data_IF_577294671314
#
_entry.id   IF_577294671314
#
_cell.length_a   1.000
_cell.length_b   1.000
_cell.length_c   1.000
_cell.angle_alpha   90.00
_cell.angle_beta   90.00
_cell.angle_gamma   90.00
#
_symmetry.space_group_name_H-M   'P 1'
#
loop_
_entity.id
_entity.type
_entity.pdbx_description
1 polymer ?
#
# COMPACT_ATOMS: atom_id res chain seq x y z
N UNK A 1 -20.25 12.98 -30.48
CA UNK A 1 -20.76 12.46 -28.96
C UNK A 1 -19.06 12.04 -28.05
N UNK A 2 -18.11 12.08 -27.53
CA UNK A 2 -17.20 11.92 -27.50
C UNK A 2 -17.62 11.10 -25.61
N UNK A 3 -18.44 9.98 -25.50
CA UNK A 3 -18.54 9.12 -24.86
C UNK A 3 -17.62 9.52 -23.44
N UNK A 4 -17.40 10.00 -22.48
CA UNK A 4 -17.12 10.28 -21.24
C UNK A 4 -16.86 8.46 -20.59
N UNK A 5 -15.56 8.23 -20.12
CA UNK A 5 -15.70 6.78 -19.44
C UNK A 5 -16.12 6.86 -17.97
N UNK A 6 -17.12 6.34 -18.40
CA UNK A 6 -18.08 6.26 -17.04
C UNK A 6 -17.28 5.56 -15.33
N UNK A 7 -16.81 6.10 -14.90
CA UNK A 7 -15.85 5.75 -14.15
C UNK A 7 -16.74 4.47 -13.04
N UNK A 8 -16.35 3.07 -13.10
CA UNK A 8 -17.35 2.18 -12.50
C UNK A 8 -16.65 2.37 -11.23
N UNK A 9 -17.58 2.70 -10.26
CA UNK A 9 -17.05 2.73 -9.14
C UNK A 9 -16.35 1.38 -8.39
N UNK A 10 -17.68 0.49 -8.49
CA UNK A 10 -17.35 -1.00 -8.00
C UNK A 10 -15.78 -1.69 -8.32
N UNK A 11 -14.83 -0.74 -10.18
CA UNK A 11 -13.76 -0.90 -10.51
C UNK A 11 -12.64 -0.72 -9.56
N UNK A 12 -13.19 0.66 -9.40
CA UNK A 12 -12.35 1.73 -8.47
C UNK A 12 -12.00 0.88 -7.12
N UNK A 13 -13.23 0.82 -6.50
CA UNK A 13 -13.08 0.08 -4.99
C UNK A 13 -12.42 -1.47 -4.82
N UNK A 14 -12.09 -2.07 -5.99
CA UNK A 14 -11.26 -3.54 -6.11
C UNK A 14 -10.35 -2.88 -6.25
N UNK A 15 -10.15 -1.66 -6.97
CA UNK A 15 -8.84 -1.35 -7.49
C UNK A 15 -7.89 -0.99 -5.97
N UNK A 16 -8.74 -0.26 -5.68
CA UNK A 16 -7.68 0.34 -3.83
C UNK A 16 -8.04 -0.66 -2.85
N UNK A 17 -8.87 -1.37 -3.21
CA UNK A 17 -8.71 -2.54 -2.11
C UNK A 17 -7.69 -3.82 -2.04
N UNK A 18 -7.79 -3.84 -3.73
CA UNK A 18 -6.09 -5.06 -3.85
C UNK A 18 -5.22 -4.31 -3.73
N UNK A 19 -4.85 -2.95 -3.82
CA UNK A 19 -3.76 -1.93 -3.31
C UNK A 19 -3.44 -2.16 -2.14
N UNK A 20 -4.39 -1.78 -1.58
CA UNK A 20 -3.99 -1.59 0.10
C UNK A 20 -3.79 -3.09 0.82
N UNK A 21 -4.53 -4.06 0.69
CA UNK A 21 -3.53 -5.33 0.71
C UNK A 21 -1.98 -5.24 0.01
N UNK A 22 -1.78 -5.08 -1.12
CA UNK A 22 -0.42 -5.19 -1.34
C UNK A 22 0.27 -4.19 -0.30
N UNK A 23 0.35 -3.12 -0.29
CA UNK A 23 1.03 -2.13 0.55
C UNK A 23 1.30 -2.59 2.27
N UNK A 24 0.32 -3.42 2.69
CA UNK A 24 0.14 -4.13 3.95
C UNK A 24 0.97 -5.39 3.97
N UNK A 25 1.03 -5.92 2.83
CA UNK A 25 2.15 -7.23 2.79
C UNK A 25 3.42 -6.76 2.63
N UNK A 26 3.46 -5.78 2.36
CA UNK A 26 5.07 -5.13 1.75
C UNK A 26 5.53 -4.55 3.33
N UNK A 27 4.77 -3.87 3.70
CA UNK A 27 4.77 -3.38 5.16
C UNK A 27 5.08 -4.50 6.20
N UNK A 28 4.71 -5.84 5.82
CA UNK A 28 4.94 -7.04 6.80
C UNK A 28 6.21 -7.87 6.76
N UNK A 29 6.59 -7.75 5.41
CA UNK A 29 7.79 -8.03 4.94
C UNK A 29 8.65 -7.25 5.07
N UNK A 30 8.51 -6.01 5.29
CA UNK A 30 9.59 -5.66 5.73
C UNK A 30 9.63 -5.30 6.56
N UNK A 31 9.02 -5.16 7.70
CA UNK A 31 9.01 -5.65 9.47
C UNK A 31 9.69 -6.95 9.79
N UNK A 32 9.53 -7.66 9.19
CA UNK A 32 9.43 -9.26 9.29
C UNK A 32 10.85 -9.16 9.31
N UNK A 33 11.96 -8.52 8.35
CA UNK A 33 13.50 -8.31 8.41
C UNK A 33 14.28 -8.21 9.92
N UNK A 34 13.43 -7.47 10.57
CA UNK A 34 14.20 -6.91 12.55
C UNK A 34 13.29 -7.88 13.15
N UNK A 35 12.47 -8.95 12.76
CA UNK A 35 11.74 -10.13 13.65
C UNK A 35 13.16 -10.45 15.22
N UNK A 36 12.77 -10.62 16.44
CA UNK A 36 13.95 -11.14 16.58
C UNK A 36 15.18 -10.31 17.31
N UNK A 37 15.05 -9.12 16.62
CA UNK A 37 16.30 -8.18 16.78
C UNK A 37 16.28 -7.52 18.15
N UNK A 38 15.03 -7.17 18.97
CA UNK A 38 15.04 -5.95 19.40
C UNK A 38 15.10 -4.53 19.31
N UNK A 39 14.62 -4.31 17.66
CA UNK A 39 14.93 -2.83 17.30
C UNK A 39 13.87 -2.59 17.18
N UNK A 40 12.58 -2.47 17.84
CA UNK A 40 11.24 -1.55 17.44
C UNK A 40 11.25 -0.60 16.50
N UNK A 41 11.77 0.13 16.50
CA UNK A 41 11.70 1.49 16.08
C UNK A 41 12.26 1.19 14.36
N UNK A 42 13.44 0.28 14.42
CA UNK A 42 13.93 0.18 12.78
C UNK A 42 12.68 -0.93 12.29
N UNK A 43 12.17 -1.65 12.97
CA UNK A 43 11.09 -2.03 11.95
C UNK A 43 9.88 -1.49 11.73
N UNK A 44 9.17 -0.69 12.54
CA UNK A 44 8.28 0.36 12.88
C UNK A 44 8.81 1.37 11.35
N UNK A 45 9.75 1.73 11.10
CA UNK A 45 9.93 2.39 10.12
C UNK A 45 10.23 1.93 9.24
N UNK A 46 10.83 0.90 8.96
CA UNK A 46 10.92 -0.23 7.58
C UNK A 46 9.35 -0.45 7.15
N UNK A 47 8.40 -0.83 7.80
CA UNK A 47 7.46 -0.93 7.79
C UNK A 47 6.77 0.06 7.60
N UNK A 48 6.43 1.60 7.61
CA UNK A 48 6.36 3.16 7.49
C UNK A 48 6.63 3.35 5.83
N UNK A 49 7.69 3.35 6.14
CA UNK A 49 8.61 3.66 4.52
C UNK A 49 8.09 2.63 3.79
N UNK A 50 7.39 1.27 3.63
CA UNK A 50 7.38 0.65 2.75
C UNK A 50 6.23 0.97 2.24
N UNK A 51 5.12 1.03 3.34
CA UNK A 51 3.68 1.55 2.99
C UNK A 51 3.48 2.85 2.00
N UNK A 52 4.49 3.75 2.63
CA UNK A 52 4.39 5.27 1.95
C UNK A 52 4.66 4.91 0.42
N UNK A 53 5.44 4.48 0.19
CA UNK A 53 6.47 3.33 -0.93
C UNK A 53 5.05 3.02 -1.89
N UNK A 54 4.28 2.12 -1.63
CA UNK A 54 3.50 1.79 -2.42
C UNK A 54 2.11 2.93 -2.39
N UNK A 55 2.04 3.39 -1.43
CA UNK A 55 0.21 4.09 -1.75
C UNK A 55 0.99 5.67 -2.44
N UNK A 56 2.29 5.29 -2.43
CA UNK A 56 2.38 7.00 -2.89
C UNK A 56 2.80 6.13 -4.68
N UNK A 57 2.22 5.73 -5.00
CA UNK A 57 2.38 4.97 -6.32
C UNK A 57 0.61 4.97 -7.08
N UNK A 58 -0.40 5.52 -5.86
CA UNK A 58 -1.85 5.03 -6.31
C UNK A 58 -1.70 6.41 -7.20
N UNK A 59 -2.91 7.05 -7.68
CA UNK A 59 -3.04 7.89 -8.62
C UNK A 59 -4.01 8.87 -7.90
N UNK A 60 -4.34 9.06 -6.82
CA UNK A 60 -5.14 9.18 -5.51
C UNK A 60 -4.09 10.81 -5.09
N UNK A 61 -4.88 11.91 -5.06
CA UNK A 61 -4.66 13.45 -4.90
C UNK A 61 -5.05 13.25 -3.08
#
# INVERSE_FOLDING_TARGET
MTQQPETDASKIDRYLTLELARASERAAVAAAKFRGRGDEMAADLAAAEAMREELSQLPVR
#
